data_IF_821949986764
#
_entry.id   IF_821949986764
#
_cell.length_a   1.000
_cell.length_b   1.000
_cell.length_c   1.000
_cell.angle_alpha   90.00
_cell.angle_beta   90.00
_cell.angle_gamma   90.00
#
_symmetry.space_group_name_H-M   'P 1'
#
loop_
_entity.id
_entity.type
_entity.pdbx_description
1 polymer ?
#
# COMPACT_ATOMS: atom_id res chain seq x y z
N UNK A 1 4.85 -30.95 -1.70
CA UNK A 1 4.43 -29.55 -0.89
C UNK A 1 3.48 -30.09 0.40
N UNK A 2 4.12 -30.00 1.49
CA UNK A 2 3.33 -30.07 2.97
C UNK A 2 2.66 -29.17 3.11
N UNK A 3 1.25 -28.95 2.87
CA UNK A 3 0.57 -28.72 3.70
C UNK A 3 0.60 -28.16 5.28
N UNK A 4 0.97 -26.89 5.43
CA UNK A 4 1.25 -26.93 7.36
C UNK A 4 0.30 -26.95 8.14
N UNK A 5 0.12 -27.49 9.07
CA UNK A 5 -0.99 -28.02 9.52
C UNK A 5 -1.93 -26.46 10.20
N UNK A 6 -2.92 -26.37 10.37
CA UNK A 6 -4.06 -25.51 10.39
C UNK A 6 -3.99 -25.24 11.88
N UNK A 7 -3.14 -24.62 12.67
CA UNK A 7 -3.07 -24.29 14.14
C UNK A 7 -4.68 -23.20 13.94
N UNK A 8 -5.66 -24.01 14.97
CA UNK A 8 -6.89 -23.63 15.22
C UNK A 8 -6.50 -22.68 16.56
N UNK A 9 -5.48 -21.06 16.27
CA UNK A 9 -4.48 -20.49 17.07
C UNK A 9 -6.19 -19.71 18.05
N UNK A 10 -7.28 -20.22 18.37
CA UNK A 10 -8.37 -19.09 18.79
C UNK A 10 -7.86 -18.82 20.00
N UNK A 11 -7.94 -20.10 21.03
CA UNK A 11 -7.26 -19.61 22.09
C UNK A 11 -6.21 -18.52 22.32
N UNK A 12 -5.08 -18.60 21.63
CA UNK A 12 -4.53 -17.19 21.36
C UNK A 12 -5.10 -15.99 21.14
N UNK A 13 -5.94 -15.86 19.95
CA UNK A 13 -6.67 -15.24 19.76
C UNK A 13 -7.84 -14.38 20.76
N UNK A 14 -8.22 -15.23 21.70
CA UNK A 14 -8.54 -14.98 22.76
C UNK A 14 -8.15 -14.15 23.66
N UNK A 15 -6.82 -15.15 23.98
CA UNK A 15 -5.42 -14.17 24.90
C UNK A 15 -5.49 -12.95 24.82
N UNK A 16 -5.19 -12.79 23.21
CA UNK A 16 -4.85 -10.94 23.06
C UNK A 16 -6.33 -9.85 22.72
N UNK A 17 -7.26 -10.64 23.21
CA UNK A 17 -8.34 -9.77 22.92
C UNK A 17 -8.08 -8.69 24.71
N UNK A 18 -7.79 -9.03 25.96
CA UNK A 18 -8.04 -7.94 26.49
C UNK A 18 -6.31 -7.01 26.38
N UNK A 19 -5.79 -7.23 25.27
CA UNK A 19 -4.19 -6.66 24.68
C UNK A 19 -4.03 -5.87 23.80
N UNK A 20 -5.62 -5.87 23.09
CA UNK A 20 -5.94 -5.00 21.74
C UNK A 20 -5.99 -3.53 21.84
N UNK A 21 -5.38 -2.71 21.17
CA UNK A 21 -5.49 -1.24 21.20
C UNK A 21 -6.93 -1.14 20.32
N UNK A 22 -7.83 0.22 20.68
CA UNK A 22 -9.11 0.24 20.45
C UNK A 22 -9.19 0.25 18.39
N UNK A 23 -8.04 0.90 17.93
CA UNK A 23 -8.03 0.51 16.78
C UNK A 23 -7.87 -0.60 15.74
N UNK A 24 -7.19 -1.55 16.67
CA UNK A 24 -7.12 -2.65 16.12
C UNK A 24 -8.06 -3.61 16.06
N UNK A 25 -8.98 -3.19 17.13
CA UNK A 25 -10.35 -4.00 17.27
C UNK A 25 -11.43 -3.35 16.13
N UNK A 26 -11.04 -2.05 15.77
CA UNK A 26 -12.16 -1.85 14.89
C UNK A 26 -11.94 -2.47 14.15
N UNK A 27 -10.50 -2.48 13.59
CA UNK A 27 -10.36 -3.04 12.03
C UNK A 27 -10.48 -4.19 12.12
N UNK A 28 -10.29 -4.98 13.10
CA UNK A 28 -10.53 -6.90 13.11
C UNK A 28 -12.28 -7.05 12.58
N UNK A 29 -13.08 -5.84 13.66
CA UNK A 29 -14.62 -5.96 13.35
C UNK A 29 -14.78 -5.62 11.79
N UNK A 30 -14.16 -4.67 11.48
CA UNK A 30 -14.28 -4.42 9.97
C UNK A 30 -14.33 -5.57 9.26
N UNK A 31 -12.65 -6.47 9.26
CA UNK A 31 -12.22 -7.53 8.88
C UNK A 31 -13.66 -8.26 8.83
N UNK A 32 -13.97 -8.89 10.00
CA UNK A 32 -15.43 -9.72 10.38
C UNK A 32 -16.54 -9.59 9.62
N UNK A 33 -16.92 -8.18 9.46
CA UNK A 33 -17.93 -7.73 8.91
C UNK A 33 -17.87 -8.52 7.76
N UNK A 34 -17.04 -7.62 6.65
CA UNK A 34 -16.30 -8.58 5.31
C UNK A 34 -16.14 -9.76 5.01
N UNK A 35 -15.72 -10.41 6.33
CA UNK A 35 -15.88 -12.39 6.00
C UNK A 35 -17.52 -12.48 6.20
N UNK A 36 -18.35 -12.31 7.04
CA UNK A 36 -19.56 -12.69 7.06
C UNK A 36 -20.64 -12.10 5.94
N UNK A 37 -20.22 -11.13 5.25
CA UNK A 37 -21.14 -10.85 4.03
C UNK A 37 -20.20 -11.81 3.35
N UNK A 38 -19.12 -12.10 2.69
CA UNK A 38 -18.71 -13.16 2.13
C UNK A 38 -19.61 -14.14 2.18
N UNK A 39 -19.95 -14.49 3.18
CA UNK A 39 -20.36 -15.87 4.47
C UNK A 39 -21.45 -16.05 3.79
N UNK A 40 -22.20 -14.78 3.68
CA UNK A 40 -24.14 -15.07 3.68
C UNK A 40 -24.01 -15.09 2.16
N UNK A 41 -23.21 -14.16 1.14
CA UNK A 41 -23.38 -14.54 -0.18
C UNK A 41 -22.83 -16.14 -0.44
N UNK A 42 -21.75 -16.62 0.07
CA UNK A 42 -21.61 -18.15 -0.34
C UNK A 42 -23.05 -18.94 -0.33
N UNK A 43 -23.47 -18.54 0.93
CA UNK A 43 -24.72 -19.36 1.46
C UNK A 43 -26.03 -19.15 0.84
N UNK A 44 -26.12 -17.93 -0.02
CA UNK A 44 -27.38 -17.62 -0.68
C UNK A 44 -26.95 -18.12 -2.30
N UNK A 45 -25.91 -17.80 -2.67
CA UNK A 45 -25.88 -17.92 -4.37
C UNK A 45 -25.12 -19.17 -4.68
N UNK A 46 -24.32 -20.17 -4.23
CA UNK A 46 -23.63 -21.14 -4.11
C UNK A 46 -25.18 -22.64 -3.58
N UNK A 47 -25.09 -23.60 -4.21
CA UNK A 47 -26.07 -24.41 -4.12
C UNK A 47 -25.53 -25.75 -3.15
N UNK A 48 -25.59 -26.03 -2.02
CA UNK A 48 -25.08 -27.05 -1.18
C UNK A 48 -24.97 -28.46 -1.46
N UNK A 49 -26.38 -28.70 -2.77
CA UNK A 49 -26.55 -30.12 -3.09
C UNK A 49 -27.24 -30.10 -4.90
N UNK A 50 -26.63 -30.53 -5.26
CA UNK A 50 -27.81 -30.79 -6.55
C UNK A 50 -28.49 -31.93 -6.96
N UNK A 51 -29.57 -32.01 -6.86
CA UNK A 51 -30.34 -33.18 -6.79
C UNK A 51 -30.62 -34.06 -8.14
N UNK A 52 -30.52 -33.18 -9.27
CA UNK A 52 -30.60 -33.49 -10.39
C UNK A 52 -29.40 -34.19 -11.20
N UNK A 53 -28.50 -34.93 -10.69
CA UNK A 53 -27.10 -35.44 -11.45
C UNK A 53 -27.34 -37.33 -12.11
N UNK A 54 -27.82 -36.94 -13.30
CA UNK A 54 -27.91 -38.48 -14.11
C UNK A 54 -26.88 -39.18 -13.18
N UNK A 55 -26.61 -40.60 -13.30
CA UNK A 55 -25.65 -41.62 -13.05
C UNK A 55 -24.64 -41.16 -14.62
N UNK A 56 -23.55 -41.74 -14.09
CA UNK A 56 -22.01 -41.49 -14.86
C UNK A 56 -22.05 -42.25 -16.08
N UNK A 57 -23.04 -43.38 -15.96
CA UNK A 57 -22.74 -44.11 -17.43
C UNK A 57 -24.27 -44.23 -17.93
N UNK A 58 -25.28 -43.01 -17.81
CA UNK A 58 -26.25 -42.93 -18.19
C UNK A 58 -25.97 -41.82 -19.48
N UNK A 59 -26.75 -41.75 -20.56
CA UNK A 59 -26.58 -41.10 -22.18
C UNK A 59 -27.11 -39.65 -21.42
N UNK A 60 -26.71 -38.99 -22.50
CA UNK A 60 -27.03 -37.47 -22.79
C UNK A 60 -28.60 -37.52 -22.86
N UNK A 61 -28.65 -36.51 -21.89
CA UNK A 61 -30.72 -36.07 -21.73
C UNK A 61 -31.13 -34.93 -22.58
N UNK A 62 -32.55 -34.78 -23.10
CA UNK A 62 -32.72 -33.64 -23.43
C UNK A 62 -32.41 -32.17 -23.16
N UNK A 63 -31.98 -32.20 -21.87
CA UNK A 63 -31.91 -30.70 -20.87
C UNK A 63 -30.36 -30.45 -20.71
N UNK A 64 -29.76 -31.95 -21.22
CA UNK A 64 -28.19 -31.58 -20.82
C UNK A 64 -27.32 -30.47 -21.68
N UNK A 65 -27.58 -30.01 -22.86
CA UNK A 65 -27.34 -29.03 -23.32
C UNK A 65 -27.12 -27.70 -22.79
N UNK A 66 -28.83 -27.84 -22.18
CA UNK A 66 -28.98 -26.17 -21.14
C UNK A 66 -27.97 -26.21 -19.96
N UNK A 67 -27.99 -27.35 -19.78
CA UNK A 67 -27.44 -26.91 -18.40
C UNK A 67 -26.34 -27.30 -18.35
N UNK A 68 -25.57 -27.29 -19.17
CA UNK A 68 -23.90 -27.27 -19.96
C UNK A 68 -23.70 -25.48 -20.76
N UNK A 69 -24.65 -25.58 -21.44
CA UNK A 69 -24.70 -24.07 -21.90
C UNK A 69 -25.07 -22.55 -20.96
N UNK A 70 -25.27 -23.11 -19.60
CA UNK A 70 -25.53 -22.05 -18.12
C UNK A 70 -24.25 -22.22 -17.57
N UNK A 71 -23.91 -23.80 -17.37
CA UNK A 71 -22.49 -23.96 -16.62
C UNK A 71 -21.40 -23.50 -17.39
N UNK A 72 -21.63 -23.16 -17.98
CA UNK A 72 -20.03 -22.65 -19.03
C UNK A 72 -20.46 -21.42 -19.11
N UNK A 73 -21.47 -20.52 -19.40
CA UNK A 73 -21.45 -19.34 -19.14
C UNK A 73 -21.23 -18.41 -17.59
N UNK A 74 -21.71 -19.25 -16.88
CA UNK A 74 -21.18 -18.75 -14.89
C UNK A 74 -19.89 -19.22 -15.17
N UNK A 75 -19.12 -19.75 -15.64
CA UNK A 75 -17.68 -20.35 -15.27
C UNK A 75 -16.84 -18.93 -16.74
N UNK A 76 -17.00 -18.75 -17.51
CA UNK A 76 -16.42 -17.87 -18.24
C UNK A 76 -16.65 -16.39 -17.82
N UNK A 77 -17.85 -16.44 -17.13
CA UNK A 77 -18.61 -14.89 -16.43
C UNK A 77 -17.34 -14.89 -15.24
N UNK A 78 -16.91 -15.87 -14.48
CA UNK A 78 -16.06 -16.30 -12.98
C UNK A 78 -14.84 -16.16 -13.64
N UNK A 79 -14.73 -16.63 -14.72
CA UNK A 79 -13.19 -16.44 -15.04
C UNK A 79 -12.43 -15.05 -15.57
N UNK A 80 -13.49 -14.42 -16.06
CA UNK A 80 -13.31 -13.29 -16.87
C UNK A 80 -13.27 -11.92 -15.47
N UNK A 81 -13.98 -12.49 -14.25
CA UNK A 81 -13.70 -11.51 -13.43
C UNK A 81 -12.58 -11.36 -12.26
N UNK A 82 -12.12 -12.94 -12.20
CA UNK A 82 -11.12 -13.41 -11.68
C UNK A 82 -9.69 -12.81 -12.77
N UNK A 83 -9.72 -12.87 -14.03
CA UNK A 83 -8.53 -11.94 -14.43
C UNK A 83 -8.72 -10.38 -14.50
N UNK A 84 -10.02 -10.14 -14.65
CA UNK A 84 -10.03 -8.46 -13.99
C UNK A 84 -9.56 -8.22 -13.18
N UNK A 85 -9.88 -8.72 -12.23
CA UNK A 85 -9.08 -8.29 -10.59
C UNK A 85 -7.92 -8.67 -10.32
N UNK A 86 -7.30 -9.52 -11.41
CA UNK A 86 -5.40 -9.78 -11.26
C UNK A 86 -5.29 -8.28 -12.09
N UNK A 87 -6.00 -8.26 -13.67
CA UNK A 87 -4.91 -7.39 -14.27
C UNK A 87 -4.68 -5.81 -13.30
N UNK A 88 -5.83 -5.32 -12.38
CA UNK A 88 -6.28 -4.27 -11.40
C UNK A 88 -5.12 -4.52 -10.36
N UNK A 89 -5.36 -5.41 -9.60
CA UNK A 89 -4.69 -5.89 -8.96
C UNK A 89 -2.99 -5.57 -9.18
N UNK A 90 -2.31 -5.98 -10.17
CA UNK A 90 -1.00 -6.00 -11.11
C UNK A 90 -0.98 -4.46 -10.90
N UNK A 91 -1.82 -3.72 -11.73
CA UNK A 91 -1.75 -2.43 -12.47
C UNK A 91 -1.20 -1.73 -11.07
N UNK A 92 -1.80 -1.66 -9.71
CA UNK A 92 -1.92 -1.57 -8.50
C UNK A 92 -0.86 -1.83 -7.89
N UNK A 93 -0.34 -2.65 -7.70
CA UNK A 93 1.07 -2.83 -7.11
C UNK A 93 2.25 -2.40 -8.54
N UNK A 94 2.37 -2.39 -9.32
CA UNK A 94 3.27 -1.28 -10.30
C UNK A 94 2.90 -0.33 -9.84
N UNK A 95 1.97 0.58 -9.50
CA UNK A 95 1.69 1.77 -9.42
C UNK A 95 2.63 2.04 -8.10
N UNK A 96 2.53 1.05 -7.00
CA UNK A 96 3.17 1.43 -5.74
C UNK A 96 4.36 1.65 -6.09
N UNK A 97 5.04 0.20 -6.18
CA UNK A 97 6.93 0.47 -6.57
C UNK A 97 7.03 1.30 -7.18
N UNK A 98 6.24 2.20 -8.15
CA UNK A 98 6.93 3.32 -8.20
C UNK A 98 6.61 4.68 -7.33
N UNK A 99 5.83 4.97 -7.01
CA UNK A 99 5.62 5.75 -5.77
C UNK A 99 6.45 5.62 -5.12
N UNK A 100 6.97 4.06 -4.50
CA UNK A 100 7.80 4.24 -3.62
C UNK A 100 9.07 4.14 -3.63
N UNK A 101 9.34 4.17 -5.19
CA UNK A 101 10.75 4.00 -5.19
C UNK A 101 11.05 5.58 -5.88
N UNK A 102 9.77 6.34 -6.37
CA UNK A 102 9.78 7.93 -6.22
C UNK A 102 10.77 8.83 -4.79
N UNK A 103 10.01 8.15 -3.75
CA UNK A 103 9.78 8.12 -2.66
C UNK A 103 11.19 8.45 -1.80
N UNK A 104 11.52 7.41 -2.50
CA UNK A 104 12.88 6.77 -1.62
C UNK A 104 14.14 8.02 -2.22
N UNK A 105 13.92 8.08 -3.72
CA UNK A 105 14.81 8.74 -4.76
C UNK A 105 14.96 10.44 -3.92
N UNK A 106 13.51 10.87 -3.31
CA UNK A 106 13.34 11.91 -3.05
C UNK A 106 13.75 12.13 -1.52
N UNK A 107 13.52 11.18 -0.50
CA UNK A 107 14.32 11.11 0.83
C UNK A 107 15.80 11.01 0.51
N UNK A 108 16.24 10.09 -0.12
CA UNK A 108 18.30 10.18 -0.02
C UNK A 108 18.43 11.19 -0.60
N UNK A 109 17.59 12.44 -1.62
CA UNK A 109 18.34 13.41 -2.20
C UNK A 109 18.52 14.65 -0.80
N UNK A 110 17.01 14.31 -0.09
CA UNK A 110 16.85 15.20 1.19
C UNK A 110 17.61 14.82 2.29
N UNK A 111 17.94 13.95 2.68
CA UNK A 111 18.89 13.28 3.53
C UNK A 111 20.69 13.75 3.05
N UNK A 112 20.62 14.33 2.09
CA UNK A 112 22.26 14.51 1.53
C UNK A 112 21.88 16.10 1.92
N UNK A 113 21.04 16.24 1.36
CA UNK A 113 21.33 18.09 1.85
C UNK A 113 21.35 18.48 3.32
N UNK A 114 20.20 17.35 3.75
CA UNK A 114 20.48 17.65 5.69
C UNK A 114 21.66 17.42 6.58
N UNK A 115 22.59 16.53 5.89
CA UNK A 115 23.91 16.00 6.24
C UNK A 115 25.07 17.07 6.26
N UNK A 116 25.01 17.52 4.49
CA UNK A 116 25.40 18.84 4.21
C UNK A 116 25.40 19.86 5.13
N UNK A 117 23.95 20.37 5.58
CA UNK A 117 23.88 21.55 6.22
C UNK A 117 24.31 21.43 7.70
N UNK A 118 24.02 20.09 8.14
CA UNK A 118 24.26 19.35 9.44
C UNK A 118 25.99 19.84 9.85
N UNK A 119 26.56 19.24 8.76
CA UNK A 119 27.86 18.98 8.98
C UNK A 119 28.25 21.00 9.13
N UNK A 120 27.58 22.05 8.02
CA UNK A 120 27.94 23.10 8.11
C UNK A 120 28.00 23.91 9.05
N UNK A 121 26.39 23.68 10.00
CA UNK A 121 26.18 24.16 11.55
C UNK A 121 26.64 23.07 12.63
N UNK A 122 27.66 22.57 12.41
CA UNK A 122 28.52 21.69 13.24
C UNK A 122 29.72 22.45 13.77
N UNK A 123 30.61 22.99 12.11
CA UNK A 123 31.13 23.34 11.99
C UNK A 123 31.44 24.92 12.41
N UNK A 124 29.94 25.45 12.16
CA UNK A 124 30.04 26.77 12.69
C UNK A 124 29.85 27.17 14.30
N UNK A 125 29.44 25.92 14.83
CA UNK A 125 28.97 26.11 16.45
C UNK A 125 30.77 25.95 16.86
N UNK A 126 31.00 24.93 16.22
CA UNK A 126 32.94 24.83 16.62
C UNK A 126 33.54 25.79 16.57
N UNK A 127 33.44 26.41 15.62
CA UNK A 127 34.15 27.85 15.90
C UNK A 127 33.79 28.66 16.82
N UNK A 128 32.86 29.21 16.84
CA UNK A 128 32.00 30.14 17.62
C UNK A 128 32.69 29.69 19.29
N UNK A 129 32.49 28.14 19.54
CA UNK A 129 32.91 28.10 20.84
C UNK A 129 34.18 27.95 21.30
N UNK A 130 35.30 28.24 19.86
CA UNK A 130 36.74 28.67 20.19
C UNK A 130 37.15 29.87 20.68
N UNK A 131 35.57 30.82 20.53
CA UNK A 131 36.05 32.40 21.00
C UNK A 131 35.24 32.66 22.12
N UNK A 132 34.80 31.87 22.77
CA UNK A 132 34.05 32.67 24.08
C UNK A 132 34.93 32.26 25.49
N UNK A 133 36.05 32.58 25.30
CA UNK A 133 37.20 32.60 26.36
C UNK A 133 37.38 34.18 26.38
N UNK A 134 37.31 34.83 25.64
CA UNK A 134 38.11 36.37 25.88
C UNK A 134 37.13 37.46 25.67
N UNK A 135 36.65 37.95 26.81
CA UNK A 135 36.37 39.90 26.80
C UNK A 135 35.23 39.79 26.34
N UNK A 136 34.47 40.67 27.25
CA UNK A 136 33.81 41.69 27.04
C UNK A 136 33.36 42.50 26.31
N UNK A 137 32.14 43.88 25.92
CA UNK A 137 31.80 44.56 25.78
C UNK A 137 32.04 45.82 24.59
N UNK A 138 30.75 45.86 24.82
CA UNK A 138 30.36 47.30 24.13
C UNK A 138 29.99 47.32 22.06
N UNK A 139 28.96 47.91 21.78
CA UNK A 139 29.07 48.81 20.09
C UNK A 139 28.14 48.63 19.80
N UNK A 140 26.87 49.23 19.56
CA UNK A 140 25.63 49.26 18.83
C UNK A 140 26.34 49.77 17.26
N UNK A 141 25.68 49.97 16.05
CA UNK A 141 25.05 50.64 15.30
C UNK A 141 24.41 50.23 13.90
N UNK A 142 23.20 50.90 13.42
CA UNK A 142 22.61 50.20 13.00
C UNK A 142 22.68 50.34 10.89
N UNK A 143 22.16 49.50 10.45
CA UNK A 143 21.98 49.54 8.95
C UNK A 143 21.10 48.35 8.40
N UNK A 144 19.97 48.75 8.16
CA UNK A 144 19.09 48.40 6.78
C UNK A 144 18.70 49.47 5.90
N UNK A 145 18.76 49.72 4.73
CA UNK A 145 17.65 48.90 4.02
C UNK A 145 18.26 48.00 2.78
N UNK A 146 17.27 47.15 2.21
CA UNK A 146 16.62 46.53 1.06
C UNK A 146 17.54 46.52 -0.30
N UNK A 147 18.10 45.62 -0.86
CA UNK A 147 17.50 45.35 -2.50
C UNK A 147 16.66 44.21 -2.70
N UNK A 148 15.87 44.44 -3.00
CA UNK A 148 15.19 42.63 -3.66
C UNK A 148 16.13 41.76 -4.93
N UNK A 149 16.37 40.63 -4.45
CA UNK A 149 16.59 39.82 -5.79
C UNK A 149 15.37 38.60 -5.86
N UNK A 150 14.40 38.44 -6.40
CA UNK A 150 13.89 36.81 -6.23
C UNK A 150 14.67 36.29 -7.53
N UNK A 151 15.77 35.66 -6.83
CA UNK A 151 16.14 34.93 -7.82
C UNK A 151 15.27 33.79 -8.04
N UNK A 152 14.79 33.22 -9.20
CA UNK A 152 14.03 32.85 -9.84
C UNK A 152 14.73 31.40 -9.60
N UNK A 153 14.03 30.57 -8.50
CA UNK A 153 14.00 28.85 -8.79
C UNK A 153 14.01 28.57 -10.49
N UNK A 154 14.29 28.61 -11.38
CA UNK A 154 14.19 27.95 -12.46
C UNK A 154 13.26 26.55 -11.80
N UNK A 155 12.51 26.36 -12.65
CA UNK A 155 12.46 25.12 -12.86
C UNK A 155 13.06 23.94 -13.39
N UNK A 156 13.77 23.22 -12.74
CA UNK A 156 14.97 22.58 -13.29
C UNK A 156 13.93 21.83 -14.23
N UNK A 157 14.57 21.65 -15.37
CA UNK A 157 13.69 20.49 -16.00
C UNK A 157 14.66 19.31 -15.94
N UNK A 158 14.05 18.95 -14.91
CA UNK A 158 14.01 17.37 -14.81
C UNK A 158 12.40 16.24 -15.17
N UNK A 159 12.62 16.87 -16.56
CA UNK A 159 11.34 15.97 -17.27
C UNK A 159 11.58 14.49 -16.54
N UNK A 160 10.69 14.04 -16.10
CA UNK A 160 10.33 12.53 -15.71
C UNK A 160 11.02 11.60 -17.13
N UNK A 161 11.95 10.57 -16.23
CA UNK A 161 12.56 9.85 -17.64
C UNK A 161 11.40 8.93 -18.14
N UNK A 162 10.93 9.27 -19.68
CA UNK A 162 9.83 9.16 -20.59
C UNK A 162 9.43 8.32 -19.42
N UNK A 163 7.77 7.83 -19.07
CA UNK A 163 7.20 6.92 -19.02
C UNK A 163 6.87 6.48 -20.19
N UNK A 164 7.54 6.16 -21.03
CA UNK A 164 6.49 4.71 -22.05
C UNK A 164 5.71 4.45 -21.00
N UNK A 165 4.54 3.76 -21.94
CA UNK A 165 3.89 3.20 -21.42
C UNK A 165 3.74 2.35 -22.91
N UNK A 166 4.65 1.30 -22.85
CA UNK A 166 4.44 0.04 -23.11
C UNK A 166 2.76 -1.23 -22.23
#
# INVERSE_FOLDING_TARGET
MALQPYNNDSAKALALLPQLTPEERERREKEAEVLDEKLRYIVENVPDRVYHVMGSNAGAGSGEFHTYRASRRREQERQARMEAEFQEAKKLATIQERVSRLAEIDEERTAQRRAKRQKKKAKAASRSKGTSDSGGEAGQDAGAPSSHSPGAAAPGDHAPPNLALD
#
